data_IF_127679124643
#
_entry.id   IF_127679124643
#
_cell.length_a   1.000
_cell.length_b   1.000
_cell.length_c   1.000
_cell.angle_alpha   90.00
_cell.angle_beta   90.00
_cell.angle_gamma   90.00
#
_symmetry.space_group_name_H-M   'P 1'
#
loop_
_entity.id
_entity.type
_entity.pdbx_description
1 polymer ?
#
# COMPACT_ATOMS: atom_id res chain seq x y z
N UNK A 1 41.08 52.19 48.01
CA UNK A 1 41.28 50.74 47.03
C UNK A 1 40.03 50.44 47.33
N UNK A 2 39.41 50.14 46.21
CA UNK A 2 38.43 48.84 45.96
C UNK A 2 39.05 47.62 45.86
N UNK A 3 38.34 46.30 46.56
CA UNK A 3 38.98 45.51 46.23
C UNK A 3 37.94 44.67 44.79
N UNK A 4 39.02 44.36 44.42
CA UNK A 4 38.01 43.60 42.89
C UNK A 4 37.23 42.34 43.43
N UNK A 5 36.10 43.00 43.14
CA UNK A 5 35.35 41.20 42.86
C UNK A 5 35.60 40.64 41.83
N UNK A 6 36.77 39.59 41.88
CA UNK A 6 36.47 38.55 41.13
C UNK A 6 35.56 37.72 40.94
N UNK A 7 34.44 38.11 40.01
CA UNK A 7 33.17 37.30 40.06
C UNK A 7 33.87 35.98 39.37
N UNK A 8 34.22 35.08 40.03
CA UNK A 8 33.77 33.43 40.09
C UNK A 8 32.62 33.24 39.05
N UNK A 9 33.05 32.94 37.39
CA UNK A 9 32.13 32.67 36.92
C UNK A 9 32.18 31.28 37.32
N UNK A 10 30.79 30.42 37.42
CA UNK A 10 30.24 29.05 37.99
C UNK A 10 30.96 28.38 36.77
N UNK A 11 31.51 27.18 37.03
CA UNK A 11 31.96 26.17 35.96
C UNK A 11 30.69 25.88 35.50
N UNK A 12 30.42 25.92 33.92
CA UNK A 12 28.99 25.55 33.25
C UNK A 12 29.43 24.34 33.40
N UNK A 13 28.21 23.77 33.55
CA UNK A 13 27.82 22.50 33.84
C UNK A 13 27.77 21.81 32.50
N UNK A 14 28.90 20.93 32.27
CA UNK A 14 28.72 20.04 31.13
C UNK A 14 27.18 19.73 30.53
N UNK A 15 26.96 20.62 29.64
CA UNK A 15 25.53 20.24 28.82
C UNK A 15 25.60 19.14 28.89
N UNK A 16 24.46 18.32 29.04
CA UNK A 16 24.28 17.16 28.72
C UNK A 16 24.33 17.02 27.18
N UNK A 17 24.56 16.21 26.30
CA UNK A 17 25.01 15.77 24.81
C UNK A 17 23.72 16.11 25.03
N UNK A 18 24.20 17.39 24.15
CA UNK A 18 22.98 18.56 23.28
C UNK A 18 22.97 17.24 22.05
N UNK A 19 21.84 16.94 21.62
CA UNK A 19 21.63 15.43 20.56
C UNK A 19 22.00 16.63 19.96
N UNK A 20 22.99 16.58 18.96
CA UNK A 20 23.14 17.62 17.38
C UNK A 20 21.89 17.42 16.48
N UNK A 21 21.12 18.32 16.77
CA UNK A 21 19.92 18.86 15.68
C UNK A 21 20.79 17.93 14.24
N UNK A 22 20.28 17.09 13.53
CA UNK A 22 20.49 16.33 12.39
C UNK A 22 20.35 18.22 11.35
N UNK A 23 21.03 18.48 11.03
CA UNK A 23 20.96 19.66 9.90
C UNK A 23 19.84 18.60 9.04
N UNK A 24 19.40 19.21 8.73
CA UNK A 24 18.14 19.18 7.38
C UNK A 24 18.66 18.25 6.68
N UNK A 25 19.23 17.35 5.91
CA UNK A 25 19.93 16.72 4.84
C UNK A 25 19.63 17.41 3.92
N UNK A 26 20.27 17.91 2.23
CA UNK A 26 19.80 18.39 1.15
C UNK A 26 18.69 17.94 0.59
N UNK A 27 17.89 17.81 0.15
CA UNK A 27 17.24 17.07 -0.64
C UNK A 27 17.83 16.25 -1.72
N UNK A 28 17.78 14.86 -1.11
CA UNK A 28 18.74 13.92 -2.21
C UNK A 28 18.46 14.26 -3.54
N UNK A 29 19.35 15.13 -3.94
CA UNK A 29 18.85 15.13 -5.59
C UNK A 29 18.89 14.24 -5.80
N UNK A 30 17.49 13.58 -6.69
CA UNK A 30 17.02 12.49 -7.59
C UNK A 30 18.18 12.11 -8.71
N UNK A 31 19.02 11.43 -8.86
CA UNK A 31 19.50 11.16 -9.74
C UNK A 31 18.87 10.36 -10.86
N UNK A 32 18.36 11.10 -11.29
CA UNK A 32 18.01 10.39 -12.57
C UNK A 32 18.72 9.58 -13.76
N UNK A 33 18.64 8.49 -13.65
CA UNK A 33 19.62 8.00 -14.22
C UNK A 33 18.68 7.25 -15.16
N UNK A 34 18.79 7.24 -16.53
CA UNK A 34 17.91 6.64 -17.17
C UNK A 34 17.83 5.07 -17.28
N UNK A 35 17.17 4.10 -16.38
CA UNK A 35 17.06 3.10 -16.49
C UNK A 35 16.85 2.53 -15.23
N UNK A 36 17.19 3.50 -14.47
CA UNK A 36 17.15 3.40 -12.88
C UNK A 36 16.42 3.74 -11.91
N UNK A 37 15.20 3.18 -12.63
CA UNK A 37 13.70 3.94 -11.57
C UNK A 37 13.55 2.85 -10.36
N UNK A 38 13.68 3.55 -9.06
CA UNK A 38 13.19 2.88 -7.72
C UNK A 38 10.94 3.10 -7.71
N UNK A 39 10.83 1.77 -7.25
CA UNK A 39 9.85 1.59 -7.29
C UNK A 39 8.76 2.60 -6.56
N UNK A 40 9.55 3.14 -5.71
CA UNK A 40 9.06 4.42 -4.71
C UNK A 40 8.85 5.49 -5.43
N UNK A 41 9.36 5.76 -7.02
CA UNK A 41 9.05 7.01 -7.78
C UNK A 41 7.97 6.69 -8.50
N UNK A 42 7.22 5.47 -8.70
CA UNK A 42 6.28 5.21 -9.36
C UNK A 42 5.05 5.09 -9.02
N UNK A 43 4.33 4.83 -9.83
CA UNK A 43 3.26 4.92 -9.42
C UNK A 43 2.72 3.90 -8.55
N UNK A 44 1.46 4.02 -7.16
CA UNK A 44 1.21 3.18 -6.61
C UNK A 44 0.54 2.28 -7.08
N UNK A 45 0.66 0.75 -6.62
CA UNK A 45 -0.35 -0.68 -7.30
C UNK A 45 -1.34 -0.41 -6.28
N UNK A 46 -2.82 -0.35 -6.63
CA UNK A 46 -3.64 -0.77 -5.80
C UNK A 46 -3.73 -2.39 -5.04
N UNK A 47 -3.38 -2.58 -6.07
CA UNK A 47 -3.14 -4.39 -5.57
C UNK A 47 -1.76 -4.85 -6.11
N UNK A 48 -0.91 -5.10 -5.03
CA UNK A 48 0.50 -5.76 -5.28
C UNK A 48 0.60 -6.94 -6.02
N UNK A 49 -0.51 -8.40 -5.65
CA UNK A 49 -0.63 -9.06 -5.44
C UNK A 49 -0.46 -9.83 -7.17
N UNK A 50 -1.13 -8.42 -8.03
CA UNK A 50 -1.01 -8.89 -9.17
C UNK A 50 0.14 -8.36 -10.21
N UNK A 51 1.11 -7.23 -9.19
CA UNK A 51 1.72 -6.54 -10.20
C UNK A 51 1.42 -5.53 -11.17
N UNK A 52 2.62 -4.38 -11.39
CA UNK A 52 2.38 -3.35 -12.23
C UNK A 52 2.22 -3.49 -13.77
N UNK A 53 1.84 -4.87 -14.36
CA UNK A 53 2.03 -5.05 -15.90
C UNK A 53 -0.11 -5.33 -15.58
N UNK A 54 -0.64 -6.32 -15.23
CA UNK A 54 -2.16 -6.10 -14.90
C UNK A 54 -2.66 -4.78 -14.63
N UNK A 55 -1.99 -3.91 -13.56
CA UNK A 55 -2.72 -2.58 -13.04
C UNK A 55 -2.48 -1.79 -14.48
N UNK A 56 -1.96 -2.02 -15.08
CA UNK A 56 -1.38 -1.40 -16.71
C UNK A 56 -2.68 -1.66 -17.46
N UNK A 57 -2.87 -3.42 -17.83
CA UNK A 57 -3.94 -3.67 -18.58
C UNK A 57 -5.27 -3.46 -18.30
N UNK A 58 -5.42 -2.96 -17.06
CA UNK A 58 -6.75 -2.41 -16.35
C UNK A 58 -6.97 -1.07 -16.63
N UNK A 59 -5.79 0.07 -16.51
CA UNK A 59 -5.50 1.02 -17.28
C UNK A 59 -5.98 1.50 -18.26
N UNK A 60 -5.64 0.71 -19.37
CA UNK A 60 -5.59 0.51 -20.30
C UNK A 60 -7.29 -0.09 -21.22
N UNK A 61 -7.79 -0.75 -20.52
CA UNK A 61 -9.23 -1.50 -20.24
C UNK A 61 -10.31 -0.45 -20.33
N UNK A 62 -9.78 0.13 -19.10
CA UNK A 62 -10.76 1.38 -18.20
C UNK A 62 -10.81 2.72 -19.75
N UNK A 63 -9.19 3.01 -20.30
CA UNK A 63 -9.47 4.11 -21.78
C UNK A 63 -10.10 3.61 -22.94
N UNK A 64 -10.55 2.41 -22.78
CA UNK A 64 -11.04 1.92 -24.46
C UNK A 64 -12.44 2.52 -24.22
N UNK A 65 -12.99 2.72 -25.82
CA UNK A 65 -13.85 3.73 -26.09
C UNK A 65 -15.31 2.88 -26.02
N UNK A 66 -15.36 1.55 -26.44
CA UNK A 66 -16.42 0.93 -26.88
C UNK A 66 -16.63 -0.16 -25.50
N UNK A 67 -18.10 -0.43 -24.99
CA UNK A 67 -18.09 -1.24 -24.05
C UNK A 67 -17.90 -2.68 -24.39
N UNK A 68 -17.96 -3.37 -25.73
CA UNK A 68 -17.51 -4.56 -26.27
C UNK A 68 -16.21 -5.23 -25.99
N UNK A 69 -15.17 -3.68 -26.36
CA UNK A 69 -13.80 -3.97 -26.03
C UNK A 69 -13.21 -4.06 -24.98
N UNK A 70 -13.98 -3.40 -24.07
CA UNK A 70 -13.77 -3.11 -22.45
C UNK A 70 -14.10 -4.37 -21.95
N UNK A 71 -15.11 -5.27 -22.62
CA UNK A 71 -15.77 -6.31 -22.29
C UNK A 71 -14.78 -7.64 -22.10
N UNK A 72 -14.03 -7.55 -23.40
CA UNK A 72 -13.07 -8.40 -24.20
C UNK A 72 -12.16 -8.26 -23.55
N UNK A 73 -11.50 -7.34 -22.92
CA UNK A 73 -10.38 -6.46 -22.47
C UNK A 73 -10.68 -7.14 -21.21
N UNK A 74 -11.66 -7.23 -20.46
CA UNK A 74 -11.60 -7.29 -19.04
C UNK A 74 -11.81 -9.14 -18.75
N UNK A 75 -12.43 -9.58 -19.80
CA UNK A 75 -12.38 -11.26 -19.67
C UNK A 75 -10.44 -11.56 -19.90
N UNK A 76 -9.93 -11.00 -20.86
CA UNK A 76 -8.31 -11.14 -20.96
C UNK A 76 -7.68 -11.15 -19.51
N UNK A 77 -7.56 -10.07 -19.16
CA UNK A 77 -7.24 -9.45 -17.48
C UNK A 77 -7.95 -10.69 -16.39
N UNK A 78 -8.96 -11.06 -16.41
CA UNK A 78 -9.24 -12.15 -15.30
C UNK A 78 -8.73 -13.70 -16.07
N UNK A 79 -8.74 -14.06 -17.07
CA UNK A 79 -7.80 -15.22 -17.49
C UNK A 79 -6.71 -15.14 -16.83
N UNK A 80 -5.38 -13.75 -17.07
CA UNK A 80 -4.38 -13.67 -17.06
C UNK A 80 -4.24 -13.85 -15.39
N UNK A 81 -4.82 -13.25 -14.77
CA UNK A 81 -5.19 -12.89 -13.20
C UNK A 81 -5.24 -14.51 -12.37
N UNK A 82 -5.87 -15.34 -13.18
CA UNK A 82 -6.21 -17.04 -13.01
C UNK A 82 -5.43 -17.70 -12.84
N UNK A 83 -4.50 -17.18 -14.00
CA UNK A 83 -3.14 -17.82 -14.73
C UNK A 83 -2.08 -17.69 -13.15
N UNK A 84 -2.09 -16.62 -12.77
CA UNK A 84 -0.98 -15.62 -12.03
C UNK A 84 -1.23 -16.37 -10.34
N UNK A 85 -2.88 -16.84 -9.96
CA UNK A 85 -2.78 -16.61 -8.67
C UNK A 85 -3.38 -18.20 -8.65
N UNK A 86 -3.03 -19.32 -8.57
CA UNK A 86 -3.43 -20.71 -8.21
C UNK A 86 -3.86 -20.80 -7.02
N UNK A 87 -5.69 -21.36 -6.68
CA UNK A 87 -6.19 -21.10 -6.11
C UNK A 87 -7.00 -22.62 -5.31
N UNK A 88 -6.58 -23.41 -3.96
CA UNK A 88 -7.21 -24.60 -3.84
C UNK A 88 -9.11 -23.48 -3.64
N UNK A 89 -9.24 -22.61 -3.51
CA UNK A 89 -10.90 -22.53 -3.49
C UNK A 89 -11.68 -22.86 -4.48
N UNK A 90 -12.87 -22.95 -4.72
CA UNK A 90 -14.26 -23.47 -5.14
C UNK A 90 -14.06 -22.47 -6.59
N UNK A 91 -14.43 -22.68 -7.53
CA UNK A 91 -14.11 -22.01 -9.04
C UNK A 91 -15.48 -20.49 -9.11
N UNK A 92 -16.19 -20.52 -8.45
CA UNK A 92 -17.16 -19.65 -8.56
C UNK A 92 -16.80 -18.75 -7.16
N UNK A 93 -16.56 -18.92 -6.09
CA UNK A 93 -15.91 -18.06 -5.44
C UNK A 93 -14.61 -17.21 -5.45
N UNK A 94 -13.83 -18.12 -6.47
CA UNK A 94 -12.72 -17.74 -7.06
C UNK A 94 -13.09 -16.11 -7.99
N UNK A 95 -13.89 -17.01 -9.09
CA UNK A 95 -14.40 -16.06 -9.56
C UNK A 95 -15.06 -14.59 -9.46
N UNK A 96 -15.50 -14.39 -8.19
CA UNK A 96 -15.92 -13.80 -7.83
C UNK A 96 -14.97 -12.75 -7.02
N UNK A 97 -14.06 -13.43 -6.52
CA UNK A 97 -13.01 -12.77 -6.09
C UNK A 97 -12.17 -12.05 -7.35
N UNK A 98 -11.66 -12.20 -8.67
CA UNK A 98 -11.29 -12.19 -9.67
C UNK A 98 -12.24 -10.92 -9.63
N UNK A 99 -13.16 -10.82 -9.85
CA UNK A 99 -14.01 -9.60 -10.65
C UNK A 99 -13.96 -8.59 -9.23
N UNK A 100 -14.06 -8.84 -8.40
CA UNK A 100 -13.54 -8.05 -7.31
C UNK A 100 -12.89 -7.01 -7.68
N UNK A 101 -11.68 -7.71 -7.54
CA UNK A 101 -10.44 -7.14 -7.28
C UNK A 101 -10.15 -6.64 -9.03
N UNK A 102 -10.66 -6.94 -9.74
CA UNK A 102 -10.45 -5.90 -11.85
C UNK A 102 -11.59 -4.80 -11.01
N UNK A 103 -12.91 -5.10 -10.58
CA UNK A 103 -13.31 -3.46 -9.86
C UNK A 103 -12.62 -2.55 -9.09
N UNK A 104 -11.90 -3.51 -8.07
CA UNK A 104 -11.26 -2.28 -7.00
C UNK A 104 -9.89 -1.88 -7.52
N UNK A 105 -9.28 -2.38 -8.88
CA UNK A 105 -8.04 -1.92 -9.73
C UNK A 105 -8.27 -0.90 -10.58
N UNK A 106 -9.49 -1.41 -11.37
CA UNK A 106 -10.61 -0.08 -12.20
C UNK A 106 -10.69 1.18 -11.25
N UNK A 107 -10.62 1.07 -9.96
CA UNK A 107 -11.54 2.32 -8.70
C UNK A 107 -12.94 1.95 -9.28
N UNK A 108 -13.80 1.05 -9.76
CA UNK A 108 -15.25 1.08 -10.26
C UNK A 108 -15.67 2.21 -11.32
N UNK A 109 -14.89 2.11 -11.91
CA UNK A 109 -14.86 3.08 -13.59
C UNK A 109 -15.42 2.35 -14.41
N UNK A 110 -14.59 1.30 -14.36
CA UNK A 110 -15.22 0.30 -15.79
C UNK A 110 -16.58 -0.20 -15.96
N UNK A 111 -17.46 0.26 -16.70
CA UNK A 111 -18.30 0.32 -17.39
C UNK A 111 -18.10 -1.51 -17.94
N UNK A 112 -18.74 -2.11 -17.48
CA UNK A 112 -18.69 -3.57 -18.30
C UNK A 112 -19.98 -4.92 -17.45
N UNK A 113 -20.54 -5.97 -18.26
CA UNK A 113 -21.82 -6.04 -17.49
C UNK A 113 -20.35 -7.89 -16.81
N UNK A 114 -20.35 -7.62 -15.65
CA UNK A 114 -19.86 -8.52 -14.33
C UNK A 114 -21.03 -9.33 -14.38
N UNK A 115 -20.32 -10.86 -14.48
CA UNK A 115 -20.97 -12.23 -14.58
C UNK A 115 -21.38 -12.35 -13.29
N UNK A 116 -20.97 -11.61 -12.29
CA UNK A 116 -21.13 -12.03 -11.21
C UNK A 116 -21.38 -10.69 -9.98
N UNK A 117 -22.26 -10.71 -8.93
CA UNK A 117 -22.49 -9.50 -8.43
C UNK A 117 -20.95 -9.03 -7.38
N UNK A 118 -21.25 -7.59 -8.03
CA UNK A 118 -19.36 -7.05 -7.26
C UNK A 118 -20.07 -6.84 -6.24
N UNK A 119 -18.73 -7.05 -4.85
CA UNK A 119 -19.11 -6.72 -3.64
C UNK A 119 -18.62 -4.82 -4.14
N UNK A 120 -19.59 -4.38 -3.07
CA UNK A 120 -19.82 -2.69 -2.92
C UNK A 120 -18.40 -2.00 -2.22
N UNK A 121 -17.97 -1.25 -2.85
CA UNK A 121 -16.62 -0.33 -2.37
C UNK A 121 -16.22 -0.48 -1.03
N UNK A 122 -17.32 0.11 -0.15
CA UNK A 122 -17.69 0.00 1.30
C UNK A 122 -17.40 -0.73 1.86
N UNK A 123 -17.19 -2.24 1.55
CA UNK A 123 -17.04 -3.69 1.95
C UNK A 123 -15.84 -3.96 1.72
N UNK A 124 -15.51 -3.73 0.59
CA UNK A 124 -13.77 -3.89 0.13
C UNK A 124 -12.65 -2.90 0.59
N UNK A 125 -13.30 -1.77 1.03
CA UNK A 125 -12.45 -0.71 1.73
C UNK A 125 -11.99 -0.98 3.12
N UNK A 126 -13.16 -1.21 3.42
CA UNK A 126 -13.50 -1.29 5.19
C UNK A 126 -12.78 -2.23 6.12
N UNK A 127 -11.84 -0.95 6.68
CA UNK A 127 -10.94 -1.71 7.80
C UNK A 127 -11.82 -2.53 9.08
N UNK A 128 -10.89 -4.21 8.91
CA UNK A 128 -11.81 -4.90 9.80
C UNK A 128 -11.53 -4.40 10.89
N UNK A 129 -12.38 -4.74 11.62
CA UNK A 129 -12.71 -4.19 13.24
C UNK A 129 -11.59 -5.05 14.15
N UNK A 130 -10.66 -4.37 14.90
CA UNK A 130 -9.80 -4.77 15.84
C UNK A 130 -10.30 -5.72 16.76
N UNK A 131 -10.16 -6.82 16.35
CA UNK A 131 -10.12 -8.25 17.53
C UNK A 131 -9.28 -7.68 18.94
N UNK A 132 -10.26 -7.60 19.88
CA UNK A 132 -9.66 -7.70 21.63
C UNK A 132 -8.81 -9.25 21.83
N UNK A 133 -7.53 -8.87 22.36
CA UNK A 133 -6.79 -9.99 22.86
C UNK A 133 -7.74 -10.55 24.02
N UNK A 134 -7.24 -11.81 24.03
CA UNK A 134 -8.09 -12.21 25.43
C UNK A 134 -7.32 -11.82 26.66
N UNK A 135 -8.29 -11.87 27.22
CA UNK A 135 -7.89 -10.79 28.71
C UNK A 135 -6.60 -11.94 30.12
N UNK A 136 -6.86 -13.72 29.24
CA UNK A 136 -5.71 -14.58 29.59
C UNK A 136 -4.55 -14.40 28.98
N UNK A 137 -3.49 -14.27 29.46
CA UNK A 137 -2.00 -14.63 28.92
C UNK A 137 -1.86 -16.03 28.17
N UNK A 138 -1.88 -15.88 26.76
CA UNK A 138 -1.20 -17.05 25.88
C UNK A 138 -0.79 -18.32 26.39
N UNK A 139 -0.02 -17.90 27.33
CA UNK A 139 1.07 -18.78 28.62
C UNK A 139 0.21 -19.65 29.03
N UNK A 140 -0.95 -19.11 29.83
CA UNK A 140 -1.82 -20.15 30.62
C UNK A 140 -2.89 -20.67 29.61
N UNK A 141 -3.10 -20.35 28.49
CA UNK A 141 -3.84 -21.03 27.46
C UNK A 141 -3.67 -22.56 27.01
N UNK A 142 -2.22 -22.27 26.89
CA UNK A 142 -1.36 -23.60 26.45
C UNK A 142 -0.63 -24.19 27.26
N UNK A 143 -0.45 -24.03 28.76
CA UNK A 143 0.43 -24.53 29.43
C UNK A 143 0.21 -24.56 30.74
N UNK A 144 -0.87 -24.10 31.11
CA UNK A 144 -1.53 -24.30 32.14
C UNK A 144 -2.43 -25.27 32.78
#
# INVERSE_FOLDING_TARGET
MIPQLVATVPAALPAGKQRKKEEPQPPITKMNIEGLDYNTQREKIRLNQYGREIQKMVDYCVALPTKEERQECAETIIATMRRMTPSTQNNADRMQTLWDHLALMSNFQLDIDYPVEITTEEKLTSKPSPVPYPAKSVYVRHYG
#
